data_IF_279991174380
#
_entry.id   IF_279991174380
#
_cell.length_a   1.000
_cell.length_b   1.000
_cell.length_c   1.000
_cell.angle_alpha   90.00
_cell.angle_beta   90.00
_cell.angle_gamma   90.00
#
_symmetry.space_group_name_H-M   'P 1'
#
loop_
_entity.id
_entity.type
_entity.pdbx_description
1 polymer ?
#
# COMPACT_ATOMS: atom_id res chain seq x y z
N UNK A 1 -27.71 -7.95 -2.07
CA UNK A 1 -26.90 -7.11 -2.30
C UNK A 1 -26.98 -6.17 -1.28
N UNK A 2 -28.58 -5.45 -0.95
CA UNK A 2 -28.97 -3.99 -0.33
C UNK A 2 -28.51 -4.21 1.15
N UNK A 3 -28.33 -5.49 2.03
CA UNK A 3 -28.00 -5.95 2.97
C UNK A 3 -26.36 -5.32 3.37
N UNK A 4 -25.57 -5.24 2.48
CA UNK A 4 -24.48 -4.95 2.58
C UNK A 4 -23.89 -3.90 1.40
N UNK A 5 -24.69 -2.80 1.16
CA UNK A 5 -24.47 -1.64 0.42
C UNK A 5 -23.75 -2.24 -0.45
N UNK A 6 -23.63 -3.05 -1.15
CA UNK A 6 -23.06 -3.34 -2.72
C UNK A 6 -23.94 -2.39 -3.99
N UNK A 7 -23.40 -1.50 -4.46
CA UNK A 7 -23.80 -0.90 -5.77
C UNK A 7 -22.39 -0.74 -6.79
N UNK A 8 -22.88 -0.84 -7.90
CA UNK A 8 -21.92 -0.80 -9.12
C UNK A 8 -21.46 -2.20 -9.64
N UNK A 9 -20.78 -1.46 -10.53
CA UNK A 9 -20.17 -3.24 -11.56
C UNK A 9 -18.77 -3.52 -10.82
N UNK A 10 -18.27 -4.65 -10.49
CA UNK A 10 -16.97 -5.40 -10.23
C UNK A 10 -16.11 -4.42 -8.98
N UNK A 11 -17.08 -4.47 -7.56
CA UNK A 11 -16.17 -4.35 -6.64
C UNK A 11 -16.43 -5.37 -6.09
N UNK A 12 -14.63 -5.63 -5.67
CA UNK A 12 -14.51 -6.60 -4.90
C UNK A 12 -14.48 -5.63 -3.28
N UNK A 13 -15.02 -6.36 -2.33
CA UNK A 13 -15.32 -6.09 -0.46
C UNK A 13 -14.49 -7.05 -0.29
N UNK A 14 -13.50 -6.34 0.92
CA UNK A 14 -12.72 -7.56 2.04
C UNK A 14 -13.91 -7.36 3.09
N UNK A 15 -14.51 -8.24 4.14
CA UNK A 15 -14.63 -7.93 5.34
C UNK A 15 -13.95 -8.65 6.10
N UNK A 16 -13.18 -7.88 7.19
CA UNK A 16 -12.53 -8.20 7.98
C UNK A 16 -13.44 -8.13 9.38
N UNK A 17 -12.52 -8.82 10.23
CA UNK A 17 -13.21 -8.61 11.91
C UNK A 17 -12.33 -8.18 12.28
N UNK A 18 -13.25 -6.85 13.26
CA UNK A 18 -12.54 -5.79 13.59
C UNK A 18 -12.08 -6.15 15.49
N UNK A 19 -10.93 -6.37 15.37
CA UNK A 19 -10.53 -6.69 16.55
C UNK A 19 -10.87 -7.97 17.68
N UNK A 20 -10.08 -8.94 18.34
CA UNK A 20 -10.08 -10.08 19.48
C UNK A 20 -10.85 -9.62 20.39
N UNK A 21 -10.66 -8.30 20.65
CA UNK A 21 -10.76 -8.44 22.41
C UNK A 21 -12.95 -7.57 22.36
N UNK A 22 -13.61 -7.80 21.11
CA UNK A 22 -15.01 -7.08 21.22
C UNK A 22 -16.01 -8.21 21.21
N UNK A 23 -17.13 -8.48 21.60
CA UNK A 23 -17.64 -9.67 21.28
C UNK A 23 -18.99 -9.03 20.33
N UNK A 24 -19.02 -8.06 20.11
CA UNK A 24 -19.91 -7.45 19.01
C UNK A 24 -19.10 -6.83 17.77
N UNK A 25 -18.47 -7.82 17.10
CA UNK A 25 -17.88 -7.73 15.75
C UNK A 25 -18.79 -7.29 14.17
N UNK A 26 -18.75 -6.02 14.71
CA UNK A 26 -18.98 -5.09 13.44
C UNK A 26 -18.38 -5.62 12.27
N UNK A 27 -18.22 -6.04 11.19
CA UNK A 27 -17.85 -6.81 9.75
C UNK A 27 -18.22 -4.76 9.19
N UNK A 28 -16.45 -4.69 9.44
CA UNK A 28 -15.67 -3.28 8.55
C UNK A 28 -15.82 -3.81 7.21
N UNK A 29 -16.41 -3.26 6.50
CA UNK A 29 -16.49 -3.98 4.78
C UNK A 29 -15.22 -2.49 4.23
N UNK A 30 -14.57 -3.33 3.58
CA UNK A 30 -13.48 -2.59 2.60
C UNK A 30 -13.77 -2.79 1.59
N UNK A 31 -13.63 -1.38 0.80
CA UNK A 31 -14.36 -1.86 -1.05
C UNK A 31 -12.47 -1.87 -1.21
N UNK A 32 -12.51 -2.64 -2.00
CA UNK A 32 -11.18 -2.92 -2.87
C UNK A 32 -11.66 -2.18 -4.27
N UNK A 33 -11.06 -1.15 -3.87
CA UNK A 33 -11.17 -0.20 -5.37
C UNK A 33 -9.62 -0.05 -6.13
N UNK A 34 -8.79 -0.67 -5.85
CA UNK A 34 -7.86 -0.82 -6.98
C UNK A 34 -7.83 -1.81 -8.35
N UNK A 35 -6.84 -2.31 -9.40
CA UNK A 35 -6.97 -2.96 -10.69
C UNK A 35 -7.02 -4.42 -10.20
N UNK A 36 -7.64 -4.74 -10.79
CA UNK A 36 -8.20 -6.29 -10.38
C UNK A 36 -7.06 -7.46 -11.23
N UNK A 37 -5.92 -7.19 -10.65
CA UNK A 37 -4.92 -8.24 -11.17
C UNK A 37 -4.33 -9.10 -10.00
N UNK A 38 -4.40 -10.42 -10.13
CA UNK A 38 -4.24 -11.52 -9.38
C UNK A 38 -2.89 -10.87 -7.86
N UNK A 39 -2.01 -10.26 -8.44
CA UNK A 39 -1.00 -9.74 -7.22
C UNK A 39 -1.25 -8.90 -6.50
N UNK A 40 -2.42 -7.26 -7.20
CA UNK A 40 -2.36 -6.69 -6.70
C UNK A 40 -3.71 -6.93 -5.41
N UNK A 41 -4.35 -7.85 -5.59
CA UNK A 41 -5.42 -8.64 -5.02
C UNK A 41 -4.51 -9.36 -4.01
N UNK A 42 -3.74 -10.21 -4.16
CA UNK A 42 -3.20 -10.94 -3.06
C UNK A 42 -1.84 -9.82 -2.29
N UNK A 43 -1.54 -8.96 -3.20
CA UNK A 43 -0.69 -8.06 -1.85
C UNK A 43 -1.63 -7.02 -1.33
N UNK A 44 -3.07 -6.61 -1.40
CA UNK A 44 -3.94 -6.04 -0.69
C UNK A 44 -4.32 -7.03 0.34
N UNK A 45 -4.44 -8.08 0.19
CA UNK A 45 -5.00 -9.41 0.74
C UNK A 45 -3.66 -9.60 2.05
N UNK A 46 -2.66 -9.60 1.20
CA UNK A 46 -1.14 -10.35 2.14
C UNK A 46 -1.07 -8.59 2.80
N UNK A 47 -1.39 -7.62 3.15
CA UNK A 47 -0.91 -6.06 3.57
C UNK A 47 -2.07 -6.31 4.93
N UNK A 48 -3.02 -7.11 4.96
CA UNK A 48 -4.02 -7.23 5.78
C UNK A 48 -3.23 -8.31 6.56
N UNK A 49 -3.31 -9.29 5.32
CA UNK A 49 -2.66 -10.68 7.16
C UNK A 49 -2.01 -10.38 8.00
N UNK A 50 -0.41 -9.93 7.70
CA UNK A 50 0.20 -9.50 9.21
C UNK A 50 -0.61 -9.36 10.41
N UNK A 51 -2.14 -8.69 9.96
CA UNK A 51 -2.70 -8.37 11.23
C UNK A 51 -4.12 -9.33 11.76
N UNK A 52 -3.84 -10.64 10.51
CA UNK A 52 -5.01 -11.67 10.44
C UNK A 52 -4.58 -13.10 10.44
N UNK A 53 -2.90 -13.13 10.65
CA UNK A 53 -2.11 -13.99 10.39
C UNK A 53 -1.48 -14.25 12.27
N UNK A 54 -2.19 -14.97 12.95
CA UNK A 54 -1.32 -14.67 14.46
C UNK A 54 -0.94 -16.40 13.96
N UNK A 55 0.21 -16.08 14.10
CA UNK A 55 1.17 -17.46 14.34
C UNK A 55 0.85 -17.76 16.11
N UNK A 56 0.27 -18.83 16.10
CA UNK A 56 0.41 -19.50 17.50
C UNK A 56 1.36 -20.34 17.96
N UNK A 57 2.26 -19.86 18.39
CA UNK A 57 3.01 -20.54 19.09
C UNK A 57 2.80 -21.96 20.12
N UNK A 58 3.19 -23.23 19.49
CA UNK A 58 2.38 -24.42 20.28
C UNK A 58 2.00 -24.61 21.72
N UNK A 59 3.13 -24.13 22.52
CA UNK A 59 3.78 -24.42 23.71
C UNK A 59 2.16 -24.10 24.66
N UNK A 60 1.34 -23.32 24.39
CA UNK A 60 -0.18 -23.15 25.77
C UNK A 60 -1.28 -22.77 24.54
N UNK A 61 -1.26 -23.03 23.46
CA UNK A 61 -2.49 -22.46 22.63
C UNK A 61 -3.91 -24.09 22.99
N UNK A 62 -4.78 -23.86 23.79
CA UNK A 62 -6.27 -24.64 23.80
C UNK A 62 -6.68 -24.48 22.95
N UNK A 63 -7.10 -23.60 22.00
CA UNK A 63 -7.75 -22.61 21.15
C UNK A 63 -7.18 -23.68 19.61
N UNK A 64 -6.06 -23.65 19.38
CA UNK A 64 -5.66 -24.67 18.35
C UNK A 64 -5.71 -26.23 18.04
N UNK A 65 -5.80 -26.63 19.65
CA UNK A 65 -6.63 -28.51 19.41
C UNK A 65 -7.57 -28.15 19.29
N UNK A 66 -8.20 -27.45 20.13
CA UNK A 66 -9.62 -27.39 19.91
C UNK A 66 -10.27 -27.27 18.95
N UNK A 67 -9.98 -26.36 18.14
CA UNK A 67 -9.72 -25.97 16.38
C UNK A 67 -9.92 -27.52 15.28
N UNK A 68 -8.63 -28.11 15.95
CA UNK A 68 -7.64 -29.35 15.44
C UNK A 68 -8.87 -30.34 15.38
N UNK A 69 -9.50 -30.66 16.75
CA UNK A 69 -10.19 -31.95 17.10
C UNK A 69 -11.37 -31.50 16.79
N UNK A 70 -11.81 -30.07 16.66
CA UNK A 70 -13.62 -29.34 15.68
C UNK A 70 -13.43 -29.77 14.49
N UNK A 71 -12.59 -30.33 13.60
CA UNK A 71 -12.79 -29.67 12.50
C UNK A 71 -11.97 -31.13 12.25
N UNK A 72 -11.73 -32.54 12.67
CA UNK A 72 -11.04 -33.58 12.63
C UNK A 72 -9.68 -33.29 11.52
N UNK A 73 -8.67 -32.26 12.16
CA UNK A 73 -7.39 -32.18 11.79
C UNK A 73 -6.44 -33.19 12.45
N UNK A 74 -6.28 -34.39 11.97
CA UNK A 74 -5.58 -35.10 12.92
C UNK A 74 -3.40 -35.13 12.02
N UNK A 75 -3.34 -34.23 10.81
CA UNK A 75 -1.93 -34.11 10.52
C UNK A 75 -1.96 -32.42 9.48
N UNK A 76 -1.08 -32.24 9.97
CA UNK A 76 -0.07 -30.87 9.59
C UNK A 76 1.30 -30.94 8.80
N UNK A 77 0.86 -30.34 7.90
CA UNK A 77 0.00 -28.64 7.56
C UNK A 77 -1.02 -28.41 6.48
N UNK A 78 -1.89 -28.18 7.60
CA UNK A 78 -3.52 -27.92 6.82
C UNK A 78 -3.85 -26.90 6.44
N UNK A 79 -4.08 -26.47 5.38
CA UNK A 79 -4.96 -24.98 5.14
C UNK A 79 -6.86 -24.74 5.60
N UNK A 80 -6.89 -24.41 6.43
CA UNK A 80 -8.52 -24.33 6.90
C UNK A 80 -8.69 -22.86 5.97
N UNK A 81 -10.25 -23.12 5.06
CA UNK A 81 -10.84 -21.62 4.68
C UNK A 81 -11.88 -21.41 5.46
N UNK A 82 -12.13 -20.36 5.83
CA UNK A 82 -13.13 -20.09 6.93
C UNK A 82 -14.04 -18.98 5.73
N UNK A 83 -15.09 -19.30 4.92
CA UNK A 83 -16.08 -17.98 4.04
C UNK A 83 -16.28 -17.19 5.42
N UNK A 84 -16.00 -16.24 5.66
CA UNK A 84 -16.97 -15.37 6.52
C UNK A 84 -18.56 -14.80 6.24
N UNK A 85 -18.67 -15.41 5.78
CA UNK A 85 -20.66 -15.17 5.17
C UNK A 85 -21.31 -16.25 5.10
N UNK A 86 -20.59 -17.79 5.49
CA UNK A 86 -21.34 -19.09 5.47
C UNK A 86 -20.58 -19.33 6.94
N UNK A 87 -21.54 -19.07 7.73
CA UNK A 87 -21.37 -20.28 8.66
C UNK A 87 -21.23 -21.40 9.32
N UNK A 88 -21.48 -22.22 7.82
CA UNK A 88 -20.87 -23.49 7.97
C UNK A 88 -20.38 -24.06 6.40
N UNK A 89 -19.42 -23.21 5.79
CA UNK A 89 -18.78 -23.95 4.84
C UNK A 89 -17.12 -23.49 5.16
N UNK A 90 -16.66 -24.90 5.94
CA UNK A 90 -15.12 -24.97 6.28
C UNK A 90 -14.55 -25.88 5.59
N UNK A 91 -13.87 -25.29 3.75
CA UNK A 91 -13.16 -26.74 3.35
C UNK A 91 -12.10 -26.78 3.88
N UNK A 92 -11.62 -28.18 3.96
CA UNK A 92 -10.33 -28.41 4.43
C UNK A 92 -9.60 -28.47 3.47
N UNK A 93 -8.43 -27.65 3.05
CA UNK A 93 -7.69 -27.96 1.88
C UNK A 93 -6.57 -29.10 2.31
N UNK A 94 -7.03 -30.33 1.69
CA UNK A 94 -6.16 -31.60 2.08
C UNK A 94 -5.06 -31.48 1.41
N UNK A 95 -4.58 -30.85 0.00
CA UNK A 95 -3.67 -30.94 -0.86
C UNK A 95 -2.20 -30.71 0.18
N UNK A 96 -1.16 -30.94 -0.69
CA UNK A 96 -0.04 -30.49 -0.48
C UNK A 96 0.09 -28.91 -1.11
N UNK A 97 0.79 -28.20 -0.07
CA UNK A 97 0.69 -26.66 0.16
C UNK A 97 1.96 -26.14 -0.76
N UNK A 98 1.75 -26.56 -1.76
CA UNK A 98 1.96 -25.50 -2.93
C UNK A 98 1.39 -24.25 -2.90
N UNK A 99 2.56 -23.09 -4.07
CA UNK A 99 1.81 -22.05 -4.32
C UNK A 99 0.51 -22.37 -5.43
N UNK A 100 0.85 -23.17 -6.20
CA UNK A 100 0.12 -23.63 -7.46
C UNK A 100 -1.35 -24.60 -7.10
N UNK A 101 -1.20 -25.27 -6.14
CA UNK A 101 -2.53 -25.83 -5.31
C UNK A 101 -3.09 -24.39 -4.52
N UNK A 102 -2.76 -23.83 -4.21
CA UNK A 102 -3.13 -22.87 -3.18
C UNK A 102 -4.00 -22.02 -3.89
N UNK A 103 -3.12 -21.67 -5.35
CA UNK A 103 -3.85 -20.79 -6.25
C UNK A 103 -5.42 -21.12 -7.02
N UNK A 104 -5.19 -22.33 -7.21
CA UNK A 104 -6.01 -23.10 -7.61
C UNK A 104 -7.50 -23.30 -7.05
N UNK A 105 -7.20 -23.32 -5.40
CA UNK A 105 -7.93 -23.81 -4.54
C UNK A 105 -8.61 -22.61 -4.17
N UNK A 106 -8.32 -21.52 -4.26
CA UNK A 106 -8.47 -20.07 -3.62
C UNK A 106 -9.52 -19.78 -4.81
N UNK A 107 -9.06 -19.85 -6.16
CA UNK A 107 -9.21 -19.57 -7.72
C UNK A 107 -11.17 -19.86 -7.82
N UNK A 108 -11.45 -21.36 -6.69
CA UNK A 108 -13.29 -21.48 -6.90
C UNK A 108 -13.75 -20.44 -6.35
N UNK A 109 -13.40 -20.15 -5.42
CA UNK A 109 -13.81 -18.72 -4.29
C UNK A 109 -13.90 -17.58 -4.73
N UNK A 110 -12.90 -16.91 -6.02
CA UNK A 110 -12.81 -15.98 -5.94
C UNK A 110 -13.85 -15.63 -7.25
N UNK A 111 -14.30 -16.18 -7.86
CA UNK A 111 -15.60 -16.12 -9.25
C UNK A 111 -16.93 -16.70 -8.75
N UNK A 112 -17.83 -15.97 -8.00
CA UNK A 112 -19.17 -15.98 -8.42
C UNK A 112 -19.72 -14.88 -8.64
N UNK A 113 -18.80 -13.75 -8.66
CA UNK A 113 -19.50 -12.24 -9.10
C UNK A 113 -19.26 -11.87 -10.73
N UNK A 114 -19.21 -12.88 -11.30
CA UNK A 114 -19.15 -12.67 -13.28
C UNK A 114 -19.39 -13.91 -14.16
N UNK A 115 -20.23 -14.78 -13.43
CA UNK A 115 -20.12 -15.72 -14.90
C UNK A 115 -22.02 -15.52 -15.00
N UNK A 116 -22.54 -14.47 -15.11
CA UNK A 116 -24.21 -14.20 -15.69
C UNK A 116 -24.23 -13.05 -17.34
N UNK A 117 -22.83 -12.88 -17.62
CA UNK A 117 -22.88 -12.09 -19.10
C UNK A 117 -21.98 -12.62 -20.44
N UNK A 118 -21.77 -13.93 -20.71
CA UNK A 118 -21.36 -14.71 -21.60
C UNK A 118 -22.45 -16.18 -22.04
N UNK A 119 -23.57 -15.97 -22.11
CA UNK A 119 -24.20 -17.11 -23.14
C UNK A 119 -25.68 -15.97 -24.25
N UNK A 120 -24.84 -15.39 -24.96
CA UNK A 120 -25.63 -15.05 -25.73
C UNK A 120 -24.57 -14.78 -27.19
N UNK A 121 -23.81 -15.36 -27.74
CA UNK A 121 -23.49 -15.58 -29.44
C UNK A 121 -22.50 -16.50 -29.51
N UNK A 122 -22.99 -17.84 -29.95
CA UNK A 122 -22.74 -18.56 -30.61
C UNK A 122 -23.63 -18.67 -32.18
N UNK A 123 -22.74 -17.90 -32.98
CA UNK A 123 -23.10 -18.91 -34.27
C UNK A 123 -22.52 -18.45 -35.50
N UNK A 124 -21.15 -19.04 -35.78
CA UNK A 124 -20.40 -19.13 -37.23
C UNK A 124 -19.37 -17.87 -37.79
N UNK A 125 -18.68 -17.78 -37.95
CA UNK A 125 -17.59 -18.80 -39.35
C UNK A 125 -16.32 -19.42 -39.21
N UNK A 126 -15.88 -20.54 -39.42
CA UNK A 126 -14.67 -21.07 -39.64
C UNK A 126 -14.36 -21.04 -40.62
N UNK A 127 -12.67 -20.11 -40.70
CA UNK A 127 -11.75 -20.69 -41.12
C UNK A 127 -10.30 -19.91 -41.16
N UNK A 128 -8.69 -19.81 -40.50
CA UNK A 128 -7.27 -19.78 -41.60
C UNK A 128 -6.90 -18.66 -41.49
N UNK A 129 -5.62 -18.26 -40.49
CA UNK A 129 -4.44 -18.87 -41.27
C UNK A 129 -3.80 -18.56 -39.90
N UNK A 130 -2.83 -18.84 -40.11
CA UNK A 130 -1.92 -19.29 -39.39
C UNK A 130 -0.59 -17.71 -38.82
N UNK A 131 0.27 -18.17 -37.48
CA UNK A 131 1.39 -17.53 -37.06
C UNK A 131 1.40 -16.14 -37.06
N UNK A 132 1.38 -15.77 -35.52
CA UNK A 132 3.04 -14.68 -35.06
C UNK A 132 2.19 -14.65 -33.91
N UNK A 133 2.78 -15.97 -32.68
CA UNK A 133 2.70 -15.09 -31.55
C UNK A 133 3.72 -14.54 -31.13
N UNK A 134 3.76 -13.37 -31.06
CA UNK A 134 4.49 -12.32 -30.00
C UNK A 134 4.20 -12.33 -28.85
N UNK A 135 5.07 -13.43 -27.81
CA UNK A 135 5.17 -13.89 -26.56
C UNK A 135 5.70 -11.86 -26.22
N UNK A 136 4.03 -11.63 -25.62
CA UNK A 136 4.30 -10.25 -24.75
C UNK A 136 4.22 -10.74 -23.21
N UNK A 137 4.95 -10.76 -22.80
CA UNK A 137 5.51 -10.68 -21.07
C UNK A 137 4.41 -9.85 -20.71
N UNK A 138 3.42 -10.17 -20.13
CA UNK A 138 2.89 -9.20 -18.84
C UNK A 138 3.76 -9.19 -18.03
N UNK A 139 4.06 -7.76 -18.03
CA UNK A 139 4.74 -7.10 -16.77
C UNK A 139 3.92 -7.25 -15.76
N UNK A 140 4.11 -7.83 -14.67
CA UNK A 140 3.40 -7.63 -13.62
C UNK A 140 3.56 -6.30 -12.85
N UNK A 141 2.32 -6.07 -12.67
CA UNK A 141 2.11 -4.56 -12.01
C UNK A 141 3.15 -4.48 -10.73
N UNK A 142 4.14 -3.94 -9.91
CA UNK A 142 4.45 -4.38 -9.19
C UNK A 142 3.64 -3.04 -8.15
N UNK A 143 2.91 -3.86 -7.23
CA UNK A 143 1.98 -2.60 -6.22
C UNK A 143 2.97 -1.93 -5.49
N UNK A 144 2.50 -0.53 -5.27
CA UNK A 144 3.21 0.98 -4.44
C UNK A 144 2.11 0.55 -3.46
N UNK A 145 3.20 0.14 -1.93
CA UNK A 145 2.58 0.91 -0.85
C UNK A 145 3.16 2.15 -0.24
N UNK A 146 2.03 2.66 -0.03
CA UNK A 146 2.97 3.90 0.91
C UNK A 146 2.63 3.90 1.96
N UNK A 147 3.83 3.43 2.78
CA UNK A 147 3.62 3.07 4.37
C UNK A 147 3.53 4.49 5.02
N UNK A 148 2.88 4.15 6.05
CA UNK A 148 2.88 5.07 7.09
C UNK A 148 4.35 4.84 7.83
N UNK A 149 4.97 5.81 7.71
CA UNK A 149 6.17 6.00 8.32
C UNK A 149 6.76 6.49 10.03
N UNK A 150 7.31 6.07 10.61
CA UNK A 150 8.23 6.16 11.82
C UNK A 150 9.49 7.02 11.59
N UNK A 151 10.40 7.66 12.32
CA UNK A 151 11.15 8.23 12.34
C UNK A 151 12.64 7.74 11.74
N UNK A 152 12.99 6.36 12.16
CA UNK A 152 14.03 5.61 11.62
C UNK A 152 13.65 5.25 10.14
N UNK A 153 12.41 5.11 9.81
CA UNK A 153 12.42 4.72 8.42
C UNK A 153 12.08 6.28 7.36
N UNK A 154 11.99 7.35 8.32
CA UNK A 154 12.07 8.58 7.89
C UNK A 154 13.48 8.99 7.44
N UNK A 155 14.33 8.54 8.29
CA UNK A 155 16.01 8.64 8.45
C UNK A 155 16.58 8.29 6.94
N UNK A 156 15.82 6.76 6.93
CA UNK A 156 16.59 5.84 5.91
C UNK A 156 16.28 6.57 4.34
N UNK A 157 15.08 6.69 4.52
CA UNK A 157 14.60 7.16 3.14
C UNK A 157 14.94 8.63 2.73
N UNK A 158 14.82 9.27 3.59
CA UNK A 158 14.88 10.76 3.02
C UNK A 158 16.00 11.91 3.83
N UNK A 159 16.58 10.89 4.75
CA UNK A 159 18.41 11.77 5.12
C UNK A 159 19.52 10.89 4.26
N UNK A 160 18.99 9.71 3.99
CA UNK A 160 20.30 8.55 4.32
C UNK A 160 20.88 9.16 2.07
N UNK A 161 21.34 7.74 2.17
CA UNK A 161 22.43 7.91 0.43
C UNK A 161 21.42 7.63 -0.42
N UNK A 162 20.05 7.33 -0.19
CA UNK A 162 18.99 7.09 -1.49
C UNK A 162 19.77 7.96 -2.38
N UNK A 163 18.92 7.23 -3.54
CA UNK A 163 19.09 8.06 -4.88
C UNK A 163 17.53 8.14 -5.29
N UNK A 164 17.38 9.49 -5.54
CA UNK A 164 16.34 10.34 -6.14
C UNK A 164 15.52 11.15 -5.20
N UNK A 165 14.33 11.22 -5.14
CA UNK A 165 13.56 12.11 -4.12
C UNK A 165 12.74 11.46 -3.41
N UNK A 166 13.06 11.92 -2.06
CA UNK A 166 12.00 10.96 -1.06
C UNK A 166 10.33 12.15 -1.08
N UNK A 167 9.37 11.59 -1.17
CA UNK A 167 7.87 12.33 -1.49
C UNK A 167 7.26 12.54 0.44
N UNK A 168 7.23 13.30 0.86
CA UNK A 168 6.45 13.19 2.07
C UNK A 168 5.08 13.84 2.01
N UNK A 169 3.94 12.82 2.11
CA UNK A 169 2.34 13.40 2.09
C UNK A 169 2.80 13.52 4.39
N UNK A 170 2.06 14.69 4.49
CA UNK A 170 1.57 15.03 5.68
C UNK A 170 -0.15 14.97 5.73
N UNK A 171 -0.28 14.30 6.25
CA UNK A 171 -1.93 13.67 6.02
C UNK A 171 -2.56 13.51 7.42
N UNK A 172 -3.49 13.58 7.65
CA UNK A 172 -4.50 13.13 8.62
C UNK A 172 -4.72 11.43 8.30
N UNK A 173 -4.85 10.40 9.48
CA UNK A 173 -4.91 9.24 9.33
C UNK A 173 -6.77 9.06 8.61
N UNK A 174 -7.49 10.34 9.10
CA UNK A 174 -8.87 10.23 8.66
C UNK A 174 -9.11 10.82 7.34
N UNK A 175 -8.34 11.28 6.90
CA UNK A 175 -8.53 12.14 5.31
C UNK A 175 -8.21 11.05 4.15
N UNK A 176 -9.03 9.77 4.09
CA UNK A 176 -8.77 9.11 3.11
C UNK A 176 -9.23 9.48 2.08
N UNK A 177 -9.67 10.59 1.50
CA UNK A 177 -9.56 11.12 0.33
C UNK A 177 -8.27 11.84 -0.48
N UNK A 178 -8.05 12.42 0.41
CA UNK A 178 -6.13 12.62 0.24
C UNK A 178 -5.00 11.71 0.16
N UNK A 179 -5.30 11.04 0.81
CA UNK A 179 -4.54 9.39 0.93
C UNK A 179 -4.84 8.71 -0.56
N UNK A 180 -5.59 8.75 -1.17
CA UNK A 180 -6.30 7.97 -2.27
C UNK A 180 -5.86 9.03 -3.10
N UNK A 181 -5.85 9.97 -3.18
CA UNK A 181 -5.13 10.86 -4.02
C UNK A 181 -3.69 11.08 -4.29
N UNK A 182 -3.05 10.16 -2.81
CA UNK A 182 -1.52 10.66 -3.05
C UNK A 182 -1.30 8.97 -3.35
N UNK A 183 -1.92 8.36 -3.29
CA UNK A 183 -1.62 6.69 -3.57
C UNK A 183 -1.48 6.58 -5.06
N UNK A 184 -2.46 7.20 -6.25
CA UNK A 184 -2.93 7.28 -7.33
C UNK A 184 -1.60 8.30 -8.22
N UNK A 185 -1.06 9.50 -7.53
CA UNK A 185 0.14 9.91 -7.86
C UNK A 185 1.40 9.04 -7.64
N UNK A 186 1.28 8.28 -6.39
CA UNK A 186 2.85 7.48 -6.09
C UNK A 186 2.74 5.92 -7.39
N UNK A 187 2.02 5.59 -7.82
CA UNK A 187 1.91 4.60 -8.76
C UNK A 187 2.22 5.06 -9.70
N UNK A 188 1.88 6.60 -10.58
CA UNK A 188 2.19 6.87 -11.15
C UNK A 188 3.58 7.01 -11.57
N UNK A 189 4.34 7.78 -10.62
CA UNK A 189 5.57 7.88 -10.79
C UNK A 189 6.30 7.31 -10.38
N UNK A 190 6.26 6.03 -9.47
CA UNK A 190 6.58 4.63 -9.43
C UNK A 190 7.73 4.32 -10.43
N UNK A 191 6.98 4.06 -11.46
CA UNK A 191 8.29 3.79 -12.71
C UNK A 191 9.17 4.04 -12.40
N UNK A 192 9.99 5.23 -12.82
CA UNK A 192 10.89 5.38 -13.15
C UNK A 192 11.48 5.68 -11.84
N UNK A 193 11.54 4.88 -10.47
CA UNK A 193 12.23 4.87 -9.18
C UNK A 193 13.02 5.93 -8.95
N UNK A 194 12.64 7.18 -9.22
CA UNK A 194 12.84 8.72 -9.04
C UNK A 194 12.68 9.03 -7.63
N UNK A 195 11.16 8.65 -7.23
CA UNK A 195 10.73 8.60 -6.35
C UNK A 195 10.34 7.82 -5.17
N UNK A 196 10.40 8.06 -4.06
CA UNK A 196 10.08 7.01 -2.56
C UNK A 196 9.02 7.87 -2.27
N UNK A 197 7.83 7.62 -2.12
CA UNK A 197 6.69 8.15 -1.44
C UNK A 197 6.58 7.22 0.03
N UNK A 198 6.19 7.99 1.07
CA UNK A 198 5.75 8.24 2.26
C UNK A 198 4.85 8.76 2.70
N UNK A 199 4.04 8.28 3.94
CA UNK A 199 3.27 9.75 4.30
C UNK A 199 3.32 9.64 6.25
N UNK A 200 3.40 10.99 6.79
CA UNK A 200 3.17 11.02 8.42
C UNK A 200 2.04 11.08 8.23
N UNK A 201 1.30 10.52 9.62
CA UNK A 201 0.01 10.55 10.46
C UNK A 201 0.13 12.34 11.02
N UNK A 202 -0.56 13.23 10.80
CA UNK A 202 -0.31 14.46 11.51
C UNK A 202 -0.36 14.09 13.15
N UNK A 203 -1.45 13.32 12.85
CA UNK A 203 -2.29 13.75 14.58
C UNK A 203 -0.84 12.36 15.59
N UNK A 204 -0.26 11.79 15.18
CA UNK A 204 1.02 10.96 16.06
C UNK A 204 2.17 11.96 16.17
N UNK A 205 2.66 10.90 17.00
CA UNK A 205 3.83 11.86 18.22
C UNK A 205 5.07 11.93 17.04
N UNK A 206 5.27 12.64 15.57
CA UNK A 206 6.06 12.73 15.13
C UNK A 206 7.06 13.47 14.79
N UNK A 207 6.81 14.39 16.34
CA UNK A 207 7.46 15.72 16.44
C UNK A 207 8.86 15.98 15.80
N UNK A 208 9.58 14.77 15.88
CA UNK A 208 10.64 14.72 15.92
C UNK A 208 11.51 15.05 13.86
N UNK A 209 10.45 14.13 13.41
CA UNK A 209 9.96 14.44 11.91
C UNK A 209 9.82 15.75 11.83
N UNK A 210 8.74 16.44 12.22
CA UNK A 210 8.19 17.80 12.11
C UNK A 210 9.09 18.87 12.22
N UNK A 211 9.62 18.70 13.49
CA UNK A 211 11.07 19.50 13.68
C UNK A 211 12.06 19.79 12.82
N UNK A 212 12.90 18.55 12.00
CA UNK A 212 13.67 18.47 11.33
C UNK A 212 12.93 18.78 9.99
N UNK A 213 11.88 18.85 9.42
CA UNK A 213 11.50 19.29 8.16
C UNK A 213 11.60 21.48 8.62
N UNK A 214 10.96 21.31 10.02
CA UNK A 214 10.41 22.65 10.37
C UNK A 214 11.80 24.15 10.08
N UNK A 215 12.70 22.72 10.52
CA UNK A 215 14.41 23.62 10.45
C UNK A 215 14.69 23.63 9.18
N UNK A 216 14.82 22.39 8.54
CA UNK A 216 14.86 22.68 7.24
C UNK A 216 14.23 23.28 6.35
N UNK A 217 12.74 23.88 6.33
CA UNK A 217 12.10 24.74 5.85
C UNK A 217 12.53 26.17 6.31
N UNK A 218 12.94 26.15 7.39
CA UNK A 218 12.54 27.72 7.80
C UNK A 218 11.20 28.23 8.30
N UNK A 219 10.39 27.21 8.61
CA UNK A 219 8.82 27.45 8.58
C UNK A 219 8.88 26.73 10.28
N UNK A 220 8.28 27.92 10.99
CA UNK A 220 7.72 26.91 12.10
C UNK A 220 6.54 26.30 12.33
N UNK A 221 5.35 26.97 11.35
CA UNK A 221 4.28 26.19 10.76
C UNK A 221 4.14 25.20 9.74
N UNK A 222 4.15 24.06 10.05
CA UNK A 222 3.74 22.99 8.58
C UNK A 222 2.44 23.04 8.19
N UNK A 223 2.35 23.49 7.07
CA UNK A 223 1.07 24.46 6.23
C UNK A 223 0.49 23.61 5.19
N UNK A 224 1.28 22.41 4.56
CA UNK A 224 1.66 21.99 3.41
C UNK A 224 1.44 20.62 3.53
N UNK A 225 0.93 19.61 2.75
CA UNK A 225 0.22 18.26 2.72
C UNK A 225 1.72 17.53 1.76
N UNK A 226 2.48 18.15 0.91
CA UNK A 226 3.65 17.33 0.47
C UNK A 226 4.68 18.21 0.73
N UNK A 227 6.05 17.93 1.03
CA UNK A 227 6.85 17.76 0.53
C UNK A 227 8.40 16.87 -0.11
N UNK A 228 8.60 17.38 -1.14
CA UNK A 228 9.48 16.76 -1.84
C UNK A 228 11.05 17.16 -1.50
N UNK A 229 12.11 15.72 -0.89
CA UNK A 229 13.28 16.18 -0.35
C UNK A 229 14.24 15.46 -1.16
N UNK A 230 15.37 16.28 -1.76
CA UNK A 230 16.47 15.53 -3.01
C UNK A 230 17.44 15.14 -1.52
N UNK A 231 17.57 14.25 -0.79
CA UNK A 231 18.66 13.97 0.38
C UNK A 231 19.73 14.07 -0.07
N UNK A 232 20.72 13.52 -1.01
CA UNK A 232 22.29 13.71 -1.37
C UNK A 232 22.45 15.35 -1.96
N UNK A 233 21.11 16.01 -2.04
CA UNK A 233 22.29 17.63 -1.99
C UNK A 233 21.49 18.63 -1.07
N UNK A 234 20.50 17.72 0.18
CA UNK A 234 19.72 18.32 1.14
C UNK A 234 18.87 19.60 0.95
N UNK A 235 18.59 19.24 -0.77
CA UNK A 235 17.50 20.54 -1.17
C UNK A 235 15.78 19.94 -0.92
N UNK A 236 14.82 20.92 -0.70
CA UNK A 236 13.47 20.08 -0.74
C UNK A 236 12.76 21.60 -1.54
N UNK A 237 11.26 21.05 -2.15
CA UNK A 237 10.52 21.86 -2.10
C UNK A 237 8.90 21.78 -1.86
N UNK A 238 8.20 22.42 -1.44
CA UNK A 238 6.72 21.82 -1.42
C UNK A 238 5.50 21.89 -2.48
N UNK A 239 4.61 21.33 -2.21
CA UNK A 239 3.88 21.41 -3.12
C UNK A 239 2.58 22.74 -2.44
N UNK A 240 2.37 23.85 -3.04
CA UNK A 240 1.87 25.19 -2.89
C UNK A 240 0.60 24.90 -3.93
N UNK A 241 0.10 24.36 -4.48
CA UNK A 241 -0.82 24.19 -4.79
C UNK A 241 -2.38 23.29 -4.21
N UNK A 242 -3.65 23.65 -5.27
CA UNK A 242 -4.54 22.70 -4.54
C UNK A 242 -4.73 20.79 -4.80
N UNK A 243 -4.48 20.70 -3.61
CA UNK A 243 -4.19 18.81 -3.31
C UNK A 243 -5.77 18.03 -4.00
N UNK A 244 -6.77 18.34 -3.65
CA UNK A 244 -7.80 18.10 -4.52
C UNK A 244 -7.73 18.18 -6.10
N UNK A 245 -6.73 18.96 -6.64
CA UNK A 245 -6.37 18.81 -8.13
C UNK A 245 -5.46 18.27 -8.53
N UNK A 246 -6.13 16.98 -9.12
CA UNK A 246 -4.83 15.55 -9.49
C UNK A 246 -3.95 15.94 -10.59
N UNK A 247 -4.78 17.07 -11.61
CA UNK A 247 -4.31 17.31 -12.75
C UNK A 247 -2.69 18.35 -11.97
N UNK A 248 -2.63 19.14 -11.33
CA UNK A 248 -2.15 20.14 -10.85
C UNK A 248 -1.12 19.43 -9.90
N UNK A 249 -1.22 18.60 -9.39
CA UNK A 249 -0.19 17.44 -8.37
C UNK A 249 0.70 16.57 -9.21
N UNK A 250 0.05 16.17 -10.78
CA UNK A 250 0.78 15.68 -11.28
C UNK A 250 1.61 16.45 -12.43
N UNK A 251 1.42 17.52 -12.23
CA UNK A 251 1.86 18.63 -13.43
C UNK A 251 3.18 19.06 -12.42
N UNK A 252 3.16 19.19 -11.08
CA UNK A 252 4.26 19.32 -9.98
C UNK A 252 5.46 18.17 -10.24
N UNK A 253 4.58 16.90 -9.94
CA UNK A 253 6.23 15.97 -10.56
C UNK A 253 6.37 15.73 -11.60
N UNK A 254 6.06 16.37 -12.62
CA UNK A 254 6.14 16.42 -13.80
C UNK A 254 7.38 17.03 -14.03
N UNK A 255 7.30 18.38 -13.34
CA UNK A 255 7.86 19.53 -13.92
C UNK A 255 9.27 19.33 -12.45
N UNK A 256 9.22 18.05 -11.61
CA UNK A 256 10.31 17.99 -10.74
C UNK A 256 11.05 16.77 -11.69
N UNK A 257 10.53 15.98 -12.81
CA UNK A 257 11.45 15.05 -13.40
C UNK A 257 12.34 16.01 -14.87
N UNK A 258 11.41 16.91 -15.19
CA UNK A 258 12.20 17.30 -15.95
C UNK A 258 13.05 18.69 -15.88
N UNK A 259 12.85 18.78 -14.33
CA UNK A 259 14.14 20.06 -13.50
C UNK A 259 13.15 21.27 -13.59
N UNK A 260 12.08 21.85 -14.12
CA UNK A 260 11.46 22.66 -13.77
C UNK A 260 11.10 23.47 -12.89
N UNK A 261 11.20 22.35 -11.85
CA UNK A 261 11.10 22.88 -10.29
C UNK A 261 12.31 23.15 -9.82
N UNK A 262 12.57 24.48 -8.98
CA UNK A 262 13.35 25.29 -8.30
C UNK A 262 13.57 24.46 -6.97
N UNK A 263 14.49 23.79 -6.57
CA UNK A 263 14.18 23.27 -4.82
C UNK A 263 15.48 24.53 -4.15
N UNK A 264 14.73 24.90 -2.95
CA UNK A 264 15.37 25.03 -2.07
C UNK A 264 16.84 24.60 -1.26
N UNK A 265 18.20 25.30 -0.87
CA UNK A 265 18.90 24.93 -0.22
C UNK A 265 18.18 24.71 1.35
N UNK A 266 18.62 23.52 2.32
CA UNK A 266 18.28 23.17 3.73
C UNK A 266 19.20 24.49 4.35
N UNK A 267 18.43 25.20 5.36
CA UNK A 267 19.42 26.02 6.19
C UNK A 267 20.48 25.26 7.52
N UNK A 268 20.15 24.52 7.61
CA UNK A 268 21.14 22.96 8.56
C UNK A 268 22.35 23.20 8.01
N UNK A 269 23.10 23.13 6.77
CA UNK A 269 24.15 23.28 6.57
C UNK A 269 24.79 24.26 7.40
N UNK A 270 24.56 26.01 6.99
CA UNK A 270 25.64 26.90 7.09
C UNK A 270 25.95 26.88 8.39
N UNK A 271 25.21 26.36 9.76
CA UNK A 271 25.53 27.00 10.84
C UNK A 271 26.75 25.77 11.20
N UNK A 272 26.73 24.61 11.11
CA UNK A 272 27.39 23.54 11.76
C UNK A 272 29.28 24.02 11.00
N UNK A 273 29.08 24.32 9.88
CA UNK A 273 30.34 24.89 9.16
C UNK A 273 30.85 26.20 9.46
N UNK A 274 30.00 27.14 10.59
CA UNK A 274 30.53 28.19 10.77
C UNK A 274 30.92 27.63 12.36
N UNK A 275 30.85 27.15 13.23
CA UNK A 275 30.72 26.80 14.43
C UNK A 275 32.43 25.52 14.47
N UNK A 276 32.36 25.25 13.40
CA UNK A 276 33.62 24.20 13.14
C UNK A 276 34.92 25.32 12.76
N UNK A 277 34.56 26.47 11.98
CA UNK A 277 35.83 27.38 11.76
C UNK A 277 36.00 28.28 12.87
N UNK A 278 34.82 28.85 14.25
CA UNK A 278 35.37 29.59 15.05
C UNK A 278 36.58 29.06 16.37
N UNK A 279 35.75 27.60 16.36
CA UNK A 279 37.01 26.70 17.23
C UNK A 279 38.10 26.34 16.64
N UNK A 280 38.51 26.71 15.74
CA UNK A 280 40.14 26.51 14.83
C UNK A 280 40.64 27.74 15.01
N UNK A 281 39.99 28.78 15.62
CA UNK A 281 41.03 30.27 15.79
C UNK A 281 41.31 30.36 16.92
N UNK A 282 41.24 29.42 18.08
CA UNK A 282 41.78 29.72 19.05
C UNK A 282 42.34 28.57 19.84
N UNK A 283 43.64 28.26 18.66
CA UNK A 283 44.72 27.23 18.67
C UNK A 283 45.32 27.86 18.16
#
# INVERSE_FOLDING_TARGET
MRKYDIKGFLTMKIFAPVSKNSPNTEKKVIPFERQSTINSISQFVLSYLPNYVDGVEQEDCPVAEQLAEKFGIEVFPKLLLIVEDSTQLIELFDQKLSLQSIHTFLQKYVTNDQKDEEEANEENIFNKNENNETNKQKEQEKIVYINEIGFEKYEELCTGAVRGFCVVGLFDKDDQESIHIYEKIAIKFYKDKLFTFSFLNEEKENEKIKNQIREMTGKDKIDYKIIVIRPKRSRWTIFDGVFANEIQLQTFFEKITTGDIRFKNSQIKDEKIQNDKENVKEL
#
